data_IF_141623188182
#
_entry.id   IF_141623188182
#
_cell.length_a   1.000
_cell.length_b   1.000
_cell.length_c   1.000
_cell.angle_alpha   90.00
_cell.angle_beta   90.00
_cell.angle_gamma   90.00
#
_symmetry.space_group_name_H-M   'P 1'
#
loop_
_entity.id
_entity.type
_entity.pdbx_description
1 polymer ?
#
# COMPACT_ATOMS: atom_id res chain seq x y z
N UNK A 1 21.70 -7.13 13.39
CA UNK A 1 20.47 -6.70 13.82
C UNK A 1 20.06 -6.84 15.53
N UNK A 2 20.11 -5.56 16.30
CA UNK A 2 19.82 -5.80 17.37
C UNK A 2 18.12 -5.41 17.81
N UNK A 3 17.26 -5.38 18.05
CA UNK A 3 15.89 -4.62 18.54
C UNK A 3 15.79 -4.34 19.91
N UNK A 4 15.23 -3.40 20.29
CA UNK A 4 15.06 -3.07 21.78
C UNK A 4 14.12 -1.96 21.89
N UNK A 5 13.04 -2.31 23.00
CA UNK A 5 11.83 -1.29 23.53
C UNK A 5 12.29 -0.04 24.40
N UNK A 6 11.26 0.57 24.53
CA UNK A 6 12.44 1.96 25.53
C UNK A 6 10.87 2.42 25.57
N UNK A 7 10.64 2.61 27.04
CA UNK A 7 9.16 3.26 27.36
C UNK A 7 9.59 4.15 28.14
N UNK A 8 8.89 5.21 28.02
CA UNK A 8 9.65 6.56 28.76
C UNK A 8 8.45 7.50 28.42
N UNK A 9 8.31 8.34 29.88
CA UNK A 9 6.98 9.44 30.15
C UNK A 9 6.80 10.75 29.19
N UNK A 10 8.20 10.77 28.39
CA UNK A 10 7.99 11.72 26.84
C UNK A 10 8.84 11.16 26.31
N UNK A 11 8.45 11.78 24.80
CA UNK A 11 9.25 11.28 23.78
C UNK A 11 10.64 11.76 23.74
N UNK A 12 11.17 12.96 24.55
CA UNK A 12 12.40 13.54 24.48
C UNK A 12 13.31 12.10 25.35
N UNK A 13 12.61 11.90 26.32
CA UNK A 13 13.20 11.28 27.18
C UNK A 13 13.71 9.51 26.58
N UNK A 14 12.65 8.87 25.85
CA UNK A 14 12.97 7.30 25.30
C UNK A 14 13.61 7.83 24.34
N UNK A 15 14.08 8.87 23.58
CA UNK A 15 15.09 9.13 22.43
C UNK A 15 16.18 9.37 22.92
N UNK A 16 16.10 9.64 24.15
CA UNK A 16 17.55 9.81 24.93
C UNK A 16 18.26 8.84 25.31
N UNK A 17 17.60 7.54 26.21
CA UNK A 17 17.85 6.52 25.97
C UNK A 17 17.99 5.35 24.73
N UNK A 18 17.21 5.75 23.43
CA UNK A 18 16.96 4.84 22.21
C UNK A 18 19.14 5.56 22.09
N UNK A 19 19.30 6.73 22.14
CA UNK A 19 20.67 7.28 21.53
C UNK A 19 21.65 6.72 22.81
N UNK A 20 21.73 6.66 23.81
CA UNK A 20 22.33 6.09 25.06
C UNK A 20 23.04 4.42 24.55
N UNK A 21 21.93 3.98 24.76
CA UNK A 21 21.46 2.22 24.67
C UNK A 21 21.97 1.28 23.11
N UNK A 22 21.55 2.21 21.92
CA UNK A 22 21.43 1.83 20.62
C UNK A 22 22.49 2.56 20.05
N UNK A 23 22.65 3.83 20.65
CA UNK A 23 23.71 4.91 19.69
C UNK A 23 22.74 5.91 18.81
N UNK A 24 23.50 7.10 18.08
CA UNK A 24 22.80 7.80 17.15
C UNK A 24 22.65 7.20 16.21
N UNK A 25 23.28 5.81 15.84
CA UNK A 25 22.25 5.18 14.28
C UNK A 25 20.96 4.02 14.57
N UNK A 26 20.54 4.55 15.81
CA UNK A 26 19.41 3.86 15.77
C UNK A 26 18.24 3.91 15.10
N UNK A 27 17.95 3.29 14.08
CA UNK A 27 16.15 3.03 13.51
C UNK A 27 15.31 3.12 14.30
N UNK A 28 14.31 3.94 13.78
CA UNK A 28 13.36 3.77 15.04
C UNK A 28 12.16 3.00 14.49
N UNK A 29 11.41 1.59 14.61
CA UNK A 29 10.76 0.62 13.45
C UNK A 29 8.99 1.14 14.06
N UNK A 30 8.91 1.67 15.33
CA UNK A 30 7.60 1.84 15.85
C UNK A 30 7.53 3.01 16.82
N UNK A 31 6.35 3.65 16.82
CA UNK A 31 6.01 4.36 17.80
C UNK A 31 4.67 4.80 18.72
N UNK A 32 4.46 4.20 19.73
CA UNK A 32 3.36 3.84 20.66
C UNK A 32 3.02 5.12 21.33
N UNK A 33 1.81 5.26 21.75
CA UNK A 33 1.82 6.25 23.16
C UNK A 33 1.05 5.06 23.91
N UNK A 34 1.28 5.19 25.28
CA UNK A 34 0.95 4.22 26.32
C UNK A 34 0.46 4.83 27.66
N UNK A 35 -0.20 4.22 28.68
CA UNK A 35 -0.42 4.77 29.89
C UNK A 35 0.77 5.41 30.66
N UNK A 36 1.52 4.78 30.46
CA UNK A 36 3.32 5.15 30.99
C UNK A 36 3.69 6.46 30.09
N UNK A 37 2.90 6.57 29.35
CA UNK A 37 3.94 8.21 28.03
C UNK A 37 4.03 7.01 26.68
N UNK A 38 5.19 7.25 26.29
CA UNK A 38 5.68 6.75 24.90
C UNK A 38 6.26 5.36 24.92
N UNK A 39 5.68 4.63 24.00
CA UNK A 39 6.53 3.47 23.83
C UNK A 39 7.77 3.60 22.26
N UNK A 40 8.94 3.13 22.48
CA UNK A 40 9.73 3.46 20.92
C UNK A 40 10.08 2.09 21.11
N UNK A 41 9.75 1.17 19.90
CA UNK A 41 11.26 0.19 19.46
C UNK A 41 12.25 0.40 18.22
N UNK A 42 12.81 0.65 18.82
CA UNK A 42 14.31 1.24 17.93
C UNK A 42 15.80 -0.17 17.70
N UNK A 43 15.83 -0.12 16.49
CA UNK A 43 16.91 -1.13 16.22
C UNK A 43 18.07 -0.86 15.85
N UNK A 44 19.52 -1.36 15.68
CA UNK A 44 20.42 -1.38 14.92
C UNK A 44 20.71 -2.18 13.45
N UNK A 45 20.81 -1.83 12.73
CA UNK A 45 21.34 -2.56 11.49
C UNK A 45 22.70 -2.16 10.92
N UNK A 46 23.19 -3.03 11.01
CA UNK A 46 25.00 -2.88 10.87
C UNK A 46 25.00 -2.89 9.35
N UNK A 47 24.05 -2.63 8.10
CA UNK A 47 24.51 -2.48 7.45
C UNK A 47 24.55 -0.98 6.63
N UNK A 48 25.76 -0.26 6.23
CA UNK A 48 25.86 0.73 5.90
C UNK A 48 24.57 1.48 5.60
N UNK A 49 24.30 2.61 6.40
CA UNK A 49 23.33 3.38 5.49
C UNK A 49 24.09 4.19 4.36
N UNK A 50 23.17 4.61 2.69
CA UNK A 50 24.32 5.16 1.89
C UNK A 50 24.82 6.62 2.39
N UNK A 51 25.92 6.81 2.51
CA UNK A 51 26.53 7.76 2.79
C UNK A 51 25.65 9.18 2.06
N UNK A 52 24.93 9.64 3.07
CA UNK A 52 24.79 10.98 2.88
C UNK A 52 26.12 12.13 2.56
N UNK A 53 26.09 12.31 1.41
CA UNK A 53 27.12 12.94 0.65
C UNK A 53 27.23 14.01 1.58
N UNK A 54 28.17 14.80 1.54
CA UNK A 54 27.96 15.85 2.48
C UNK A 54 27.96 17.15 1.39
N UNK A 55 26.86 17.43 1.70
CA UNK A 55 26.87 18.90 0.59
C UNK A 55 28.29 19.78 0.66
N UNK A 56 28.43 20.38 -0.11
CA UNK A 56 29.39 21.57 -0.12
C UNK A 56 28.62 22.34 -0.14
N UNK A 57 29.48 22.95 1.16
CA UNK A 57 29.18 24.44 1.70
C UNK A 57 29.68 25.48 0.26
N UNK A 58 28.27 26.22 0.08
CA UNK A 58 28.38 27.55 -0.91
C UNK A 58 27.64 28.40 -0.71
N UNK A 59 27.73 29.07 -0.29
CA UNK A 59 27.39 30.65 -0.12
C UNK A 59 26.29 31.44 0.28
N UNK A 60 26.12 32.56 0.64
CA UNK A 60 24.97 33.56 0.90
C UNK A 60 24.02 33.56 0.17
N UNK A 61 22.41 33.11 0.29
CA UNK A 61 21.99 33.57 -1.39
C UNK A 61 21.00 34.44 -0.77
N UNK A 62 20.88 35.93 -1.25
CA UNK A 62 19.99 36.48 -0.86
C UNK A 62 18.44 36.03 -0.45
N UNK A 63 18.02 36.60 0.81
CA UNK A 63 16.45 36.36 0.73
C UNK A 63 15.27 36.66 0.18
N UNK A 64 14.22 35.34 -0.21
CA UNK A 64 13.07 35.95 -1.06
C UNK A 64 12.26 36.98 -0.52
N UNK A 65 12.09 38.14 -1.03
CA UNK A 65 10.94 38.77 -1.33
C UNK A 65 10.32 37.92 -1.74
N UNK A 66 9.40 37.92 -1.64
CA UNK A 66 7.91 37.58 -1.90
C UNK A 66 6.98 38.49 -3.03
N UNK A 67 7.05 38.35 -3.77
CA UNK A 67 6.37 38.98 -5.04
C UNK A 67 5.43 37.81 -5.49
N UNK A 68 4.08 37.62 -5.10
CA UNK A 68 3.00 36.77 -5.65
C UNK A 68 2.73 37.68 -6.97
N UNK A 69 3.17 37.45 -8.17
CA UNK A 69 2.34 37.10 -8.89
C UNK A 69 1.44 36.09 -9.53
N UNK A 70 0.63 36.35 -9.42
CA UNK A 70 -0.94 35.58 -9.77
C UNK A 70 -0.48 35.64 -11.24
N UNK A 71 -0.49 34.27 -11.94
CA UNK A 71 -0.90 34.17 -12.81
C UNK A 71 -2.14 32.87 -12.92
N UNK A 72 -3.15 33.42 -13.30
CA UNK A 72 -3.96 32.25 -13.27
C UNK A 72 -4.46 31.51 -14.32
N UNK A 73 -4.82 30.58 -15.29
CA UNK A 73 -4.94 30.08 -15.97
C UNK A 73 -4.01 29.22 -17.07
N UNK A 74 -4.38 27.59 -17.07
CA UNK A 74 -4.37 26.92 -17.98
C UNK A 74 -4.68 25.70 -17.56
N UNK A 75 -6.47 25.23 -17.95
CA UNK A 75 -6.71 23.88 -17.91
C UNK A 75 -5.39 22.35 -18.63
N UNK A 76 -5.59 21.49 -17.50
CA UNK A 76 -5.14 20.01 -17.60
C UNK A 76 -5.70 19.04 -16.56
N UNK A 77 -7.11 18.30 -17.21
CA UNK A 77 -7.58 17.60 -16.33
C UNK A 77 -6.39 16.45 -16.82
N UNK A 78 -5.42 15.99 -16.11
CA UNK A 78 -4.72 14.25 -15.90
C UNK A 78 -3.64 14.55 -14.62
N UNK A 79 -3.62 14.64 -13.63
CA UNK A 79 -3.19 14.14 -12.51
C UNK A 79 -3.36 12.89 -11.87
N UNK A 80 -4.60 12.71 -11.76
CA UNK A 80 -5.22 12.00 -11.29
C UNK A 80 -5.68 10.04 -11.54
N UNK A 81 -5.34 10.27 -13.29
CA UNK A 81 -5.23 8.75 -13.71
C UNK A 81 -3.55 8.45 -13.58
N UNK A 82 -2.53 8.70 -13.51
CA UNK A 82 -1.12 8.77 -13.25
C UNK A 82 -1.19 7.98 -11.33
N UNK A 83 -2.06 8.78 -10.64
CA UNK A 83 -2.18 8.50 -9.13
C UNK A 83 -2.91 6.85 -9.39
N UNK A 84 -3.98 6.73 -9.50
CA UNK A 84 -4.88 5.80 -10.18
C UNK A 84 -4.33 4.78 -10.69
N UNK A 85 -3.39 4.79 -11.19
CA UNK A 85 -2.80 3.54 -12.47
C UNK A 85 -1.46 3.47 -11.59
N UNK A 86 -0.46 4.37 -11.07
CA UNK A 86 0.27 3.58 -9.81
C UNK A 86 -0.48 3.21 -8.59
N UNK A 87 -1.68 3.13 -8.10
CA UNK A 87 -2.47 2.61 -6.81
C UNK A 87 -3.08 1.30 -7.68
N UNK A 88 -3.62 1.05 -9.01
CA UNK A 88 -3.88 -0.08 -9.50
C UNK A 88 -2.64 -1.24 -9.46
N UNK A 89 -1.25 -0.68 -10.16
CA UNK A 89 -0.25 -1.41 -10.29
C UNK A 89 0.11 -1.22 -9.17
N UNK A 90 -0.11 -1.43 -7.92
CA UNK A 90 0.63 -1.54 -6.65
C UNK A 90 -0.52 -2.98 -6.04
N UNK A 91 -1.53 -2.75 -6.30
CA UNK A 91 -2.95 -3.45 -6.07
C UNK A 91 -2.83 -5.26 -6.63
N UNK A 92 -2.95 -5.06 -8.13
CA UNK A 92 -2.19 -5.86 -9.27
C UNK A 92 -0.80 -7.10 -8.33
N UNK A 93 0.47 -6.04 -8.22
CA UNK A 93 1.45 -6.86 -7.50
C UNK A 93 1.14 -7.43 -6.32
N UNK A 94 0.31 -7.17 -5.67
CA UNK A 94 0.16 -7.68 -4.35
C UNK A 94 -0.64 -8.67 -4.38
N UNK A 95 -1.93 -8.69 -5.49
CA UNK A 95 -2.22 -9.93 -5.76
C UNK A 95 -1.81 -11.44 -6.35
N UNK A 96 -0.78 -10.56 -7.07
CA UNK A 96 0.24 -11.93 -8.08
C UNK A 96 1.22 -13.03 -7.08
N UNK A 97 1.43 -11.90 -6.31
CA UNK A 97 2.46 -12.37 -4.80
C UNK A 97 1.80 -13.19 -4.14
N UNK A 98 0.12 -12.98 -3.64
CA UNK A 98 -0.50 -14.26 -3.06
C UNK A 98 -1.45 -15.33 -3.51
N UNK A 99 -1.08 -15.11 -4.91
CA UNK A 99 -1.92 -16.55 -5.79
C UNK A 99 -0.34 -17.22 -6.40
N UNK A 100 0.38 -16.89 -6.51
CA UNK A 100 1.67 -18.15 -7.01
C UNK A 100 1.91 -18.95 -5.95
N UNK A 101 1.36 -19.05 -4.71
CA UNK A 101 1.70 -20.29 -3.75
C UNK A 101 1.13 -21.51 -4.02
N UNK A 102 -0.21 -21.60 -5.03
CA UNK A 102 -0.45 -22.78 -5.55
C UNK A 102 0.05 -23.27 -7.05
N UNK A 103 1.29 -24.26 -7.53
CA UNK A 103 1.22 -24.99 -7.94
C UNK A 103 -0.26 -25.51 -8.90
N UNK A 104 -0.31 -25.86 -9.89
CA UNK A 104 -0.98 -26.56 -10.60
C UNK A 104 -0.54 -27.69 -11.77
N UNK A 105 -0.88 -28.69 -10.77
CA UNK A 105 -0.16 -30.10 -11.94
C UNK A 105 -1.05 -30.27 -13.48
N UNK A 106 -0.82 -29.73 -14.44
CA UNK A 106 -1.30 -29.77 -15.28
C UNK A 106 -1.85 -31.77 -15.91
N UNK A 107 -2.63 -31.90 -15.95
CA UNK A 107 -3.31 -33.19 -16.76
C UNK A 107 -4.41 -32.70 -17.43
N UNK A 108 -4.19 -32.97 -18.82
CA UNK A 108 -5.24 -32.75 -19.90
C UNK A 108 -6.65 -34.02 -19.89
N UNK A 109 -7.78 -33.66 -20.36
CA UNK A 109 -8.40 -34.61 -21.20
C UNK A 109 -9.68 -33.73 -21.20
N UNK A 110 -10.06 -32.99 -22.63
CA UNK A 110 -11.73 -33.03 -23.34
C UNK A 110 -12.49 -33.77 -23.00
N UNK A 111 -14.01 -33.48 -22.97
CA UNK A 111 -14.91 -34.24 -23.58
C UNK A 111 -16.53 -33.85 -22.47
N UNK A 112 -17.47 -32.91 -23.11
CA UNK A 112 -18.92 -33.03 -23.16
C UNK A 112 -19.73 -33.25 -21.58
N UNK A 113 -20.62 -32.51 -21.86
CA UNK A 113 -21.67 -32.95 -21.42
C UNK A 113 -23.00 -33.77 -22.51
N UNK A 114 -24.15 -34.22 -21.88
CA UNK A 114 -24.76 -34.42 -20.79
C UNK A 114 -25.29 -35.21 -20.10
N UNK A 115 -26.22 -34.84 -19.23
CA UNK A 115 -27.53 -36.26 -18.74
C UNK A 115 -27.31 -37.20 -17.67
N UNK A 116 -27.92 -36.46 -16.76
CA UNK A 116 -29.00 -37.80 -15.83
C UNK A 116 -27.94 -38.27 -14.37
N UNK A 117 -28.89 -38.38 -13.66
CA UNK A 117 -28.78 -39.47 -12.44
C UNK A 117 -27.60 -38.47 -10.98
N UNK A 118 -28.42 -37.79 -10.34
CA UNK A 118 -28.89 -38.39 -9.26
C UNK A 118 -27.62 -39.49 -8.68
N UNK A 119 -27.19 -38.88 -7.09
CA UNK A 119 -27.28 -39.78 -6.12
C UNK A 119 -25.64 -40.66 -5.85
N UNK A 120 -24.76 -39.71 -5.59
CA UNK A 120 -23.65 -41.03 -4.96
C UNK A 120 -22.97 -40.35 -4.65
N UNK A 121 -23.22 -40.25 -2.55
CA UNK A 121 -22.53 -40.16 -1.69
C UNK A 121 -21.63 -39.04 -0.93
N UNK A 122 -22.18 -38.52 -0.09
CA UNK A 122 -21.38 -38.13 0.83
C UNK A 122 -20.06 -38.96 1.50
N UNK A 123 -19.12 -38.92 1.15
CA UNK A 123 -17.77 -38.93 1.47
C UNK A 123 -16.59 -37.94 0.89
N UNK A 124 -16.45 -36.89 1.32
CA UNK A 124 -14.90 -36.17 2.28
C UNK A 124 -14.86 -34.95 2.36
N UNK A 125 -14.75 -33.92 3.31
CA UNK A 125 -13.96 -32.96 3.14
C UNK A 125 -14.72 -31.78 3.64
N UNK A 126 -15.12 -31.64 4.61
CA UNK A 126 -15.02 -30.24 5.59
C UNK A 126 -13.88 -29.49 5.37
N UNK A 127 -13.13 -28.58 4.13
CA UNK A 127 -12.26 -27.81 4.70
C UNK A 127 -12.29 -26.64 3.34
N UNK A 128 -13.39 -25.81 2.62
CA UNK A 128 -13.33 -25.42 1.25
C UNK A 128 -14.40 -24.11 1.26
N UNK A 129 -14.98 -24.19 2.10
CA UNK A 129 -16.30 -23.00 2.33
C UNK A 129 -15.81 -21.63 2.58
N UNK A 130 -14.79 -21.63 3.56
CA UNK A 130 -14.38 -20.20 3.98
C UNK A 130 -13.74 -19.46 2.90
N UNK A 131 -12.94 -19.77 2.01
CA UNK A 131 -12.04 -18.85 1.02
C UNK A 131 -12.82 -18.74 -0.40
N UNK A 132 -14.12 -19.26 -0.73
CA UNK A 132 -15.14 -19.45 -1.76
C UNK A 132 -16.33 -18.01 -1.39
N UNK A 133 -16.26 -18.06 -0.13
CA UNK A 133 -17.27 -16.93 0.33
C UNK A 133 -16.42 -15.51 0.15
N UNK A 134 -14.96 -15.47 0.93
CA UNK A 134 -14.16 -14.73 0.61
C UNK A 134 -13.60 -14.26 -0.70
N UNK A 135 -13.61 -14.93 -1.65
CA UNK A 135 -13.01 -14.55 -2.89
C UNK A 135 -13.84 -14.11 -3.95
N UNK A 136 -15.50 -14.39 -3.93
CA UNK A 136 -16.32 -13.88 -3.90
C UNK A 136 -16.75 -12.51 -3.81
N UNK A 137 -16.85 -12.25 -2.37
CA UNK A 137 -16.65 -11.11 -1.90
C UNK A 137 -15.79 -9.93 -2.17
N UNK A 138 -15.03 -10.11 -2.45
CA UNK A 138 -13.57 -9.56 -2.91
C UNK A 138 -13.70 -9.28 -4.27
N UNK A 139 -14.27 -10.13 -5.41
CA UNK A 139 -15.18 -10.07 -6.81
C UNK A 139 -15.57 -9.27 -6.68
N UNK A 140 -16.61 -9.21 -6.30
CA UNK A 140 -18.06 -8.19 -5.82
C UNK A 140 -17.49 -6.57 -4.89
N UNK A 141 -17.00 -6.35 -4.78
CA UNK A 141 -15.73 -5.72 -4.26
C UNK A 141 -15.42 -4.67 -5.37
N UNK A 142 -14.48 -5.89 -5.74
CA UNK A 142 -13.83 -5.00 -6.75
C UNK A 142 -14.48 -4.66 -8.66
N UNK A 143 -15.77 -5.03 -8.41
CA UNK A 143 -16.66 -4.91 -9.60
C UNK A 143 -17.40 -3.37 -9.49
N UNK A 144 -17.62 -3.76 -8.00
CA UNK A 144 -18.31 -2.56 -7.74
C UNK A 144 -17.47 -1.03 -7.36
N UNK A 145 -16.45 -1.28 -7.44
CA UNK A 145 -15.18 -0.29 -7.55
C UNK A 145 -15.08 0.25 -8.63
N UNK A 146 -14.87 -1.14 -10.19
CA UNK A 146 -14.95 -0.91 -10.89
C UNK A 146 -16.33 0.30 -11.44
N UNK A 147 -17.41 -0.65 -11.53
CA UNK A 147 -18.34 -0.23 -11.81
C UNK A 147 -18.39 2.02 -11.50
N UNK A 148 -18.64 2.13 -9.87
CA UNK A 148 -18.04 3.77 -9.37
C UNK A 148 -17.69 4.31 -10.49
N UNK A 149 -16.50 3.40 -10.98
CA UNK A 149 -15.21 4.44 -12.11
C UNK A 149 -15.92 4.86 -13.17
N UNK A 150 -16.78 3.44 -13.68
CA UNK A 150 -17.16 3.99 -15.21
C UNK A 150 -17.95 5.15 -15.19
N UNK A 151 -18.69 4.61 -14.14
CA UNK A 151 -20.01 6.15 -13.80
C UNK A 151 -19.08 7.51 -13.83
N UNK A 152 -18.34 7.64 -13.00
CA UNK A 152 -17.22 8.97 -12.75
C UNK A 152 -16.85 9.00 -14.36
N UNK A 153 -16.39 8.24 -14.89
CA UNK A 153 -15.92 8.22 -16.46
C UNK A 153 -16.96 8.77 -17.35
N UNK A 154 -17.90 7.87 -17.28
CA UNK A 154 -19.30 8.09 -17.96
C UNK A 154 -19.91 9.65 -17.70
N UNK A 155 -19.92 10.26 -16.67
CA UNK A 155 -20.46 11.37 -16.05
C UNK A 155 -19.50 12.29 -17.05
N UNK A 156 -18.23 12.36 -16.55
CA UNK A 156 -16.60 13.19 -17.29
C UNK A 156 -17.14 12.94 -18.82
N UNK A 157 -16.91 12.51 -19.15
CA UNK A 157 -17.56 12.10 -20.77
C UNK A 157 -18.68 12.77 -21.17
N UNK A 158 -19.58 13.10 -20.87
CA UNK A 158 -21.16 13.52 -20.66
C UNK A 158 -20.74 14.94 -20.55
N UNK A 159 -19.82 15.27 -19.53
CA UNK A 159 -19.85 17.00 -19.24
C UNK A 159 -18.95 17.33 -20.73
N UNK A 160 -18.19 16.32 -20.90
CA UNK A 160 -17.11 16.84 -22.42
C UNK A 160 -17.73 17.22 -23.62
N UNK A 161 -19.41 16.07 -23.68
CA UNK A 161 -19.62 16.44 -24.82
C UNK A 161 -20.73 17.58 -24.73
N UNK A 162 -21.06 17.86 -23.67
CA UNK A 162 -21.96 18.92 -23.52
C UNK A 162 -21.04 20.57 -23.57
N UNK A 163 -19.85 20.53 -23.77
CA UNK A 163 -18.67 21.29 -23.34
C UNK A 163 -18.29 22.60 -25.01
N UNK A 164 -18.75 21.52 -25.98
CA UNK A 164 -18.66 21.70 -27.37
C UNK A 164 -19.82 21.63 -27.95
#
# INVERSE_FOLDING_TARGET
>A
MKIKRFVAKDMRTALTEVKEFLGPDAIILSNKKVAEGVEIVAAIDQEPAPAAKPAPAAQPRPEPRFSATVADDDEAEAPADSLKALLARQMIKQQVTQNAAAKPSLKAATQEAPRAAQFERQTSGAAAGANTVQLTELTKLQEQQAKLVQQQMDAMRNEMLSMR
#
